data_IF_444285806528
#
_entry.id   IF_444285806528
#
_cell.length_a   1.000
_cell.length_b   1.000
_cell.length_c   1.000
_cell.angle_alpha   90.00
_cell.angle_beta   90.00
_cell.angle_gamma   90.00
#
_symmetry.space_group_name_H-M   'P 1'
#
loop_
_entity.id
_entity.type
_entity.pdbx_description
1 polymer ?
#
# COMPACT_ATOMS: atom_id res chain seq x y z
N UNK A 1 30.79 -17.51 0.79
CA UNK A 1 29.97 -15.91 0.97
C UNK A 1 29.59 -16.00 -0.19
N UNK A 2 27.69 -15.69 -0.04
CA UNK A 2 27.24 -15.51 -1.14
C UNK A 2 27.10 -13.85 -0.72
N UNK A 3 27.19 -12.97 -1.78
CA UNK A 3 27.32 -11.92 -1.63
C UNK A 3 26.31 -11.24 -2.87
N UNK A 4 25.44 -12.04 -3.52
CA UNK A 4 24.83 -12.04 -4.89
C UNK A 4 23.16 -11.91 -4.51
N UNK A 5 22.94 -13.07 -3.31
CA UNK A 5 21.67 -13.43 -2.75
C UNK A 5 21.24 -12.55 -1.95
N UNK A 6 19.93 -11.98 -2.22
CA UNK A 6 19.15 -11.11 -1.26
C UNK A 6 17.72 -11.57 -0.93
N UNK A 7 17.85 -11.25 0.40
CA UNK A 7 16.28 -11.71 0.91
C UNK A 7 15.33 -10.22 1.01
N UNK A 8 14.03 -10.62 0.68
CA UNK A 8 13.38 -9.64 1.13
C UNK A 8 12.60 -10.37 2.34
N UNK A 9 12.55 -9.12 3.26
CA UNK A 9 11.71 -10.02 4.51
C UNK A 9 9.99 -9.15 4.48
N UNK A 10 9.75 -9.83 5.74
CA UNK A 10 8.23 -9.36 5.99
C UNK A 10 7.75 -8.16 6.06
N UNK A 11 6.52 -7.17 5.49
CA UNK A 11 6.46 -5.73 6.23
C UNK A 11 6.43 -5.81 7.28
N UNK A 12 7.06 -4.48 8.27
CA UNK A 12 6.63 -4.09 9.45
C UNK A 12 5.55 -3.39 9.14
N UNK A 13 4.56 -3.66 10.72
CA UNK A 13 3.49 -3.03 10.56
C UNK A 13 3.34 -1.84 10.32
N UNK A 14 2.66 -0.76 9.97
CA UNK A 14 2.50 0.26 9.71
C UNK A 14 3.51 0.93 8.88
N UNK A 15 4.50 0.46 7.95
CA UNK A 15 5.89 0.82 7.64
C UNK A 15 5.45 1.24 6.16
N UNK A 16 5.40 2.30 5.30
CA UNK A 16 5.07 1.92 4.05
C UNK A 16 5.94 1.64 3.10
N UNK A 17 7.33 1.50 3.62
CA UNK A 17 7.98 0.64 2.53
C UNK A 17 7.56 -0.63 2.50
N UNK A 18 6.83 -1.51 3.58
CA UNK A 18 6.09 -2.61 3.32
C UNK A 18 4.92 -2.97 2.66
N UNK A 19 4.38 -2.08 1.89
CA UNK A 19 2.76 -1.84 1.51
C UNK A 19 2.83 -2.58 0.53
N UNK A 20 3.63 -2.10 -0.26
CA UNK A 20 3.47 -2.98 -1.55
C UNK A 20 3.60 -5.07 -1.19
N UNK A 21 3.64 -4.98 -0.35
CA UNK A 21 3.73 -6.18 -0.10
C UNK A 21 2.10 -6.98 0.60
N UNK A 22 1.86 -5.65 1.37
CA UNK A 22 -0.05 -5.81 1.64
C UNK A 22 -0.96 -5.70 0.06
N UNK A 23 0.00 -4.85 -0.49
CA UNK A 23 -0.72 -5.10 -2.19
C UNK A 23 -0.83 -6.02 -2.56
N UNK A 24 0.06 -7.07 -2.82
CA UNK A 24 0.26 -8.27 -3.05
C UNK A 24 -0.33 -9.59 -2.43
N UNK A 25 -0.23 -9.15 -1.61
CA UNK A 25 -1.06 -10.43 -0.88
C UNK A 25 -2.17 -10.14 -0.87
N UNK A 26 -3.48 -9.36 -1.75
CA UNK A 26 -4.75 -9.28 -1.97
C UNK A 26 -4.86 -9.70 -3.93
N UNK A 27 -3.83 -10.10 -4.46
CA UNK A 27 -3.73 -10.56 -5.91
C UNK A 27 -3.86 -11.69 -6.05
N UNK A 28 -4.31 -12.13 -6.91
CA UNK A 28 -4.39 -13.91 -7.40
C UNK A 28 -3.18 -13.99 -7.32
N UNK A 29 -2.89 -15.91 -7.35
CA UNK A 29 -1.35 -16.17 -7.54
C UNK A 29 -0.73 -15.99 -8.87
N UNK A 30 -1.48 -15.66 -9.71
CA UNK A 30 -0.78 -15.59 -10.81
C UNK A 30 -0.67 -14.04 -11.29
N UNK A 31 -1.17 -12.89 -10.88
CA UNK A 31 -0.85 -12.05 -10.71
C UNK A 31 0.31 -11.35 -9.87
N UNK A 32 0.35 -11.85 -8.63
CA UNK A 32 1.48 -12.14 -7.71
C UNK A 32 2.94 -12.58 -7.98
N UNK A 33 2.58 -13.40 -9.15
CA UNK A 33 4.35 -13.90 -9.63
C UNK A 33 4.15 -12.85 -10.74
N UNK A 34 3.38 -12.11 -11.31
CA UNK A 34 3.72 -11.57 -12.54
C UNK A 34 4.64 -10.38 -11.54
N UNK A 35 3.97 -9.83 -10.83
CA UNK A 35 4.40 -8.70 -9.97
C UNK A 35 5.92 -8.76 -9.31
N UNK A 36 6.11 -9.73 -8.69
CA UNK A 36 7.43 -10.87 -8.38
C UNK A 36 8.65 -10.83 -9.30
N UNK A 37 8.00 -11.35 -10.34
CA UNK A 37 8.98 -11.34 -11.64
C UNK A 37 9.04 -9.95 -12.46
N UNK A 38 8.40 -8.88 -12.31
CA UNK A 38 8.45 -7.53 -12.96
C UNK A 38 9.58 -6.77 -11.49
N UNK A 39 9.47 -7.27 -10.41
CA UNK A 39 10.03 -6.72 -9.68
C UNK A 39 11.40 -7.49 -9.40
N UNK A 40 11.77 -8.07 -10.44
CA UNK A 40 13.12 -9.13 -10.48
C UNK A 40 13.58 -10.24 -9.08
N UNK A 41 12.04 -10.56 -8.80
CA UNK A 41 12.52 -11.51 -7.88
C UNK A 41 12.62 -13.03 -8.24
N UNK A 42 13.62 -13.37 -8.46
CA UNK A 42 14.08 -15.05 -8.96
C UNK A 42 13.81 -15.98 -8.34
N UNK A 43 12.82 -15.92 -6.77
CA UNK A 43 12.29 -17.49 -6.09
C UNK A 43 11.90 -16.81 -5.04
N UNK A 44 11.03 -17.95 -4.98
CA UNK A 44 9.55 -17.86 -4.03
C UNK A 44 10.46 -18.79 -3.09
N UNK A 45 10.60 -18.50 -1.42
CA UNK A 45 11.11 -19.50 -0.33
C UNK A 45 9.96 -19.43 0.58
N UNK A 46 9.39 -20.89 0.82
CA UNK A 46 8.68 -21.05 1.74
C UNK A 46 8.98 -22.33 2.65
N UNK A 47 8.35 -22.20 4.23
CA UNK A 47 8.49 -22.96 5.09
C UNK A 47 6.95 -23.81 4.39
N UNK A 48 7.15 -25.25 4.31
CA UNK A 48 6.05 -26.35 4.28
C UNK A 48 5.00 -26.40 5.81
N UNK A 49 6.14 -25.97 7.07
CA UNK A 49 5.38 -26.37 8.07
C UNK A 49 3.94 -24.58 8.49
N UNK A 50 4.13 -23.62 7.65
CA UNK A 50 3.38 -22.68 7.70
C UNK A 50 2.40 -22.88 7.34
N UNK A 51 1.72 -23.96 6.66
CA UNK A 51 0.82 -24.04 5.65
C UNK A 51 -0.19 -25.39 6.46
N UNK A 52 -1.25 -25.55 6.22
CA UNK A 52 -2.44 -26.60 6.99
C UNK A 52 -2.19 -28.16 5.96
N UNK A 53 -1.77 -27.37 4.38
CA UNK A 53 -1.08 -28.74 3.81
C UNK A 53 -0.12 -28.80 3.30
N UNK A 54 0.36 -28.20 4.08
CA UNK A 54 1.88 -28.35 3.78
C UNK A 54 2.45 -27.49 2.24
N UNK A 55 1.55 -26.67 2.28
CA UNK A 55 1.82 -25.40 0.64
C UNK A 55 1.79 -26.46 -0.55
N UNK A 56 0.96 -28.00 -0.73
CA UNK A 56 0.45 -28.26 -1.70
C UNK A 56 -0.49 -28.09 -2.82
N UNK A 57 -1.11 -26.86 -2.63
CA UNK A 57 -1.83 -26.41 -3.65
C UNK A 57 -1.48 -24.72 -4.02
N UNK A 58 -0.59 -24.16 -3.01
CA UNK A 58 0.52 -23.15 -3.92
C UNK A 58 1.08 -23.43 -4.55
N UNK A 59 1.79 -24.91 -4.08
CA UNK A 59 3.02 -25.36 -5.30
C UNK A 59 1.99 -26.01 -6.73
N UNK A 60 1.23 -26.71 -6.57
CA UNK A 60 0.36 -26.62 -7.53
C UNK A 60 -0.29 -25.71 -8.72
N UNK A 61 -0.92 -24.54 -8.17
CA UNK A 61 -0.98 -23.82 -8.60
C UNK A 61 0.33 -22.80 -9.43
N UNK A 62 1.72 -22.74 -8.50
CA UNK A 62 2.65 -22.02 -9.16
C UNK A 62 2.98 -23.18 -10.56
N UNK A 63 3.33 -24.35 -10.10
CA UNK A 63 3.65 -25.46 -11.58
C UNK A 63 2.39 -25.43 -12.64
N UNK A 64 1.35 -24.68 -12.45
CA UNK A 64 0.30 -24.68 -13.35
C UNK A 64 0.60 -23.40 -13.90
N UNK A 65 0.99 -22.69 -13.63
CA UNK A 65 1.74 -21.29 -14.10
C UNK A 65 3.07 -21.39 -14.77
N UNK A 66 3.48 -22.52 -14.08
CA UNK A 66 4.73 -22.72 -15.65
C UNK A 66 5.76 -22.71 -14.47
N UNK A 67 5.78 -22.54 -13.07
CA UNK A 67 6.93 -22.84 -12.19
C UNK A 67 7.28 -23.61 -11.41
N UNK A 68 7.38 -24.81 -12.22
CA UNK A 68 7.81 -25.89 -11.85
C UNK A 68 9.08 -26.50 -11.47
N UNK A 69 10.18 -25.13 -11.44
CA UNK A 69 11.57 -26.03 -10.82
C UNK A 69 11.59 -25.54 -9.48
N UNK A 70 11.91 -26.13 -8.78
CA UNK A 70 11.93 -26.43 -7.23
C UNK A 70 13.07 -26.85 -6.56
N UNK A 71 14.00 -26.31 -5.79
CA UNK A 71 15.21 -26.39 -4.94
C UNK A 71 14.43 -27.00 -3.37
N UNK A 72 14.55 -28.13 -3.20
CA UNK A 72 13.91 -28.82 -1.58
C UNK A 72 15.30 -28.88 -0.43
N UNK A 73 15.08 -28.40 0.15
CA UNK A 73 16.21 -28.79 1.51
C UNK A 73 16.09 -30.09 2.37
N UNK A 74 17.29 -30.55 2.93
CA UNK A 74 17.49 -31.98 2.96
C UNK A 74 16.42 -32.90 4.04
N UNK A 75 15.63 -31.84 4.57
CA UNK A 75 14.23 -32.24 5.25
C UNK A 75 12.75 -32.13 4.83
N UNK A 76 12.79 -31.56 3.30
CA UNK A 76 12.06 -31.31 2.73
C UNK A 76 11.03 -30.01 3.01
N UNK A 77 11.81 -29.48 4.17
CA UNK A 77 10.58 -28.72 4.94
C UNK A 77 10.73 -27.13 3.94
N UNK A 78 12.21 -27.11 3.79
CA UNK A 78 12.03 -25.79 3.06
C UNK A 78 12.06 -26.04 1.53
N UNK A 79 11.33 -24.99 0.68
CA UNK A 79 11.77 -24.95 -0.43
C UNK A 79 11.33 -23.66 -1.07
N UNK A 80 12.55 -23.56 -1.93
CA UNK A 80 12.76 -22.62 -3.15
C UNK A 80 12.40 -22.68 -4.70
N UNK A 81 10.75 -21.88 -4.84
CA UNK A 81 10.37 -21.76 -6.10
C UNK A 81 10.98 -21.13 -7.01
N UNK A 82 11.48 -21.30 -8.37
CA UNK A 82 11.89 -20.27 -9.04
C UNK A 82 10.97 -19.63 -9.95
N UNK A 83 11.55 -18.29 -10.19
CA UNK A 83 10.87 -17.34 -11.06
C UNK A 83 11.44 -17.22 -12.38
N UNK A 84 11.03 -16.22 -13.29
CA UNK A 84 11.81 -15.36 -14.64
C UNK A 84 12.01 -14.29 -14.12
N UNK A 85 12.63 -13.86 -13.59
CA UNK A 85 12.71 -12.50 -13.65
C UNK A 85 13.30 -11.40 -14.33
N UNK A 86 12.52 -10.38 -14.28
CA UNK A 86 12.34 -9.67 -15.88
C UNK A 86 14.01 -8.94 -16.16
N UNK A 87 14.17 -8.93 -17.28
CA UNK A 87 15.25 -8.53 -17.37
C UNK A 87 15.47 -7.07 -17.06
N UNK A 88 15.01 -6.39 -17.07
CA UNK A 88 14.95 -4.93 -16.59
C UNK A 88 14.38 -4.51 -15.50
N UNK A 89 14.44 -5.07 -14.11
CA UNK A 89 13.40 -5.07 -13.34
C UNK A 89 12.68 -3.76 -12.29
N UNK A 90 11.42 -3.70 -11.96
CA UNK A 90 11.25 -2.39 -12.04
C UNK A 90 11.01 -2.11 -10.18
N UNK A 91 11.51 -0.74 -9.36
CA UNK A 91 11.55 -1.30 -7.99
C UNK A 91 9.44 -1.54 -7.80
N UNK A 92 9.39 -2.80 -6.57
CA UNK A 92 8.14 -2.84 -5.93
C UNK A 92 7.61 -1.46 -5.30
N UNK A 93 6.54 -1.21 -5.87
CA UNK A 93 5.89 -0.12 -5.58
C UNK A 93 4.18 -0.08 -5.17
N UNK A 94 4.11 0.72 -3.93
CA UNK A 94 2.42 0.39 -3.43
C UNK A 94 1.62 1.29 -4.30
N UNK A 95 0.50 0.89 -4.11
CA UNK A 95 -0.78 0.84 -5.22
C UNK A 95 -1.47 1.78 -4.05
N UNK A 96 -1.40 2.29 -3.15
CA UNK A 96 -2.38 2.72 -1.78
C UNK A 96 -1.05 3.58 -0.39
N UNK A 97 -1.59 4.43 0.34
CA UNK A 97 -1.07 5.04 1.46
C UNK A 97 -1.10 4.10 1.97
N UNK A 98 -0.15 4.22 3.39
CA UNK A 98 -0.43 3.61 4.25
C UNK A 98 -0.55 4.74 5.58
N UNK A 99 -1.84 4.22 6.46
CA UNK A 99 -2.48 4.69 7.58
C UNK A 99 -1.21 4.92 8.25
N UNK A 100 -1.27 6.02 8.73
CA UNK A 100 -0.40 6.16 10.53
C UNK A 100 -1.17 6.56 11.49
N UNK A 101 -0.99 7.56 12.05
CA UNK A 101 -1.52 8.21 13.30
C UNK A 101 -2.97 9.11 13.17
N UNK A 102 -3.45 9.35 14.07
CA UNK A 102 -5.14 10.01 13.91
C UNK A 102 -5.99 9.45 12.93
N UNK A 103 -5.82 8.06 12.76
CA UNK A 103 -7.03 7.33 12.02
C UNK A 103 -7.61 6.31 13.12
N UNK A 104 -8.94 6.08 13.61
CA UNK A 104 -9.69 5.02 13.72
C UNK A 104 -9.05 3.58 13.40
N UNK A 105 -8.80 2.73 14.16
CA UNK A 105 -8.83 1.26 13.52
C UNK A 105 -10.07 0.91 13.23
N UNK A 106 -10.62 0.09 11.76
CA UNK A 106 -11.65 -0.20 11.60
C UNK A 106 -11.81 -1.43 12.82
N UNK A 107 -13.53 -1.64 12.88
CA UNK A 107 -13.85 -2.44 14.22
C UNK A 107 -13.17 -3.99 13.83
N UNK A 108 -13.23 -5.22 14.57
CA UNK A 108 -13.16 -6.72 14.08
C UNK A 108 -14.10 -6.87 13.21
N UNK A 109 -13.58 -7.19 12.33
CA UNK A 109 -14.30 -7.96 11.07
C UNK A 109 -14.97 -6.91 10.19
N UNK A 110 -14.45 -5.00 10.23
CA UNK A 110 -15.00 -4.83 9.28
C UNK A 110 -14.59 -4.25 8.03
N UNK A 111 -15.44 -4.22 7.12
CA UNK A 111 -15.36 -4.52 5.70
C UNK A 111 -14.56 -3.54 5.24
N UNK A 112 -13.24 -4.20 4.36
CA UNK A 112 -12.40 -2.69 3.73
C UNK A 112 -12.88 -1.65 3.41
N UNK A 113 -14.50 -1.91 3.19
CA UNK A 113 -15.31 -0.53 2.39
C UNK A 113 -15.64 0.42 3.07
N UNK A 114 -15.76 0.38 4.24
CA UNK A 114 -15.35 1.02 5.56
C UNK A 114 -15.07 2.41 5.63
N UNK A 115 -15.46 3.85 5.63
CA UNK A 115 -14.45 4.86 5.23
C UNK A 115 -13.70 4.85 6.89
N UNK A 116 -12.04 4.89 6.54
CA UNK A 116 -11.33 5.36 7.67
C UNK A 116 -11.69 6.34 8.04
N UNK A 117 -11.87 6.81 9.60
CA UNK A 117 -12.09 8.30 9.94
C UNK A 117 -11.12 8.56 10.96
N UNK A 118 -10.69 9.66 11.25
CA UNK A 118 -9.59 10.43 12.09
C UNK A 118 -10.64 11.24 12.88
N UNK A 119 -9.59 11.36 13.75
CA UNK A 119 -10.62 11.99 15.01
C UNK A 119 -9.58 13.05 15.63
N UNK A 120 -8.13 13.05 15.39
CA UNK A 120 -7.35 14.16 16.07
C UNK A 120 -6.27 14.59 14.36
N UNK A 121 -5.37 15.05 14.35
CA UNK A 121 -4.35 15.84 13.21
C UNK A 121 -4.26 14.32 12.39
N UNK A 122 -4.24 13.88 11.51
CA UNK A 122 -3.92 12.34 10.44
C UNK A 122 -2.59 12.41 9.81
N UNK A 123 -1.87 11.52 9.47
CA UNK A 123 -0.87 11.27 9.12
C UNK A 123 -1.16 9.72 7.85
N UNK A 124 -1.05 9.90 6.31
CA UNK A 124 -0.63 8.64 5.37
C UNK A 124 1.17 9.17 5.16
N UNK A 125 1.27 8.16 4.80
CA UNK A 125 2.82 7.90 4.08
C UNK A 125 2.78 6.49 2.88
N UNK A 126 3.46 7.31 2.43
CA UNK A 126 4.32 6.57 0.85
C UNK A 126 5.70 6.48 1.13
N UNK A 127 6.42 5.49 0.57
CA UNK A 127 7.24 4.97 0.34
C UNK A 127 7.63 5.38 -1.20
N UNK A 128 8.39 6.14 -1.73
CA UNK A 128 8.68 6.30 -3.51
C UNK A 128 10.15 5.38 -2.92
N UNK A 129 10.41 4.51 -3.71
CA UNK A 129 11.27 3.29 -3.99
C UNK A 129 12.30 3.90 -5.16
N UNK A 130 12.13 5.06 -6.08
CA UNK A 130 13.20 5.49 -6.93
C UNK A 130 14.30 6.04 -5.93
N UNK A 131 15.07 5.81 -6.72
CA UNK A 131 16.53 6.92 -6.45
C UNK A 131 16.52 8.39 -6.68
N UNK A 132 15.44 9.06 -7.27
CA UNK A 132 15.39 10.13 -7.64
C UNK A 132 13.70 10.86 -7.05
N UNK A 133 13.41 11.94 -7.22
CA UNK A 133 12.16 12.88 -7.04
C UNK A 133 11.40 11.93 -7.92
N UNK A 134 10.10 11.63 -7.92
CA UNK A 134 9.54 11.14 -8.99
C UNK A 134 7.86 12.21 -8.66
N UNK A 135 7.51 12.25 -10.06
CA UNK A 135 5.45 12.81 -10.19
C UNK A 135 4.95 11.49 -9.44
N UNK A 136 3.90 12.17 -8.87
CA UNK A 136 2.74 11.11 -8.75
C UNK A 136 1.72 11.51 -8.70
N UNK A 137 0.11 10.61 -9.27
CA UNK A 137 -1.37 11.12 -9.10
C UNK A 137 -1.54 10.24 -7.69
N UNK A 138 -1.67 10.93 -7.22
CA UNK A 138 -2.63 10.40 -5.66
C UNK A 138 -4.07 10.46 -5.97
N UNK A 139 -5.16 10.20 -5.86
CA UNK A 139 -6.56 9.79 -5.53
C UNK A 139 -7.27 9.83 -4.34
N UNK A 140 -7.44 10.33 -3.54
CA UNK A 140 -8.54 10.58 -1.93
C UNK A 140 -9.55 10.45 -2.15
N UNK A 141 -10.43 9.91 -1.94
CA UNK A 141 -11.98 9.98 -1.61
C UNK A 141 -12.32 10.81 -0.05
N UNK A 142 -12.75 11.72 -0.12
CA UNK A 142 -12.52 12.19 1.30
C UNK A 142 -13.83 12.69 1.57
N UNK A 143 -14.72 12.75 3.14
CA UNK A 143 -15.61 13.87 3.41
C UNK A 143 -15.30 14.36 4.88
N UNK A 144 -16.04 14.88 5.26
CA UNK A 144 -16.67 15.39 6.57
C UNK A 144 -17.16 14.89 7.81
N UNK A 145 -16.85 15.05 8.34
CA UNK A 145 -18.28 14.86 9.62
C UNK A 145 -19.44 15.97 10.08
N UNK A 146 -20.13 16.14 9.94
CA UNK A 146 -21.65 16.40 10.67
C UNK A 146 -21.98 17.99 9.78
N UNK A 147 -20.65 18.62 9.36
CA UNK A 147 -21.42 19.60 9.04
C UNK A 147 -19.73 20.29 7.69
N UNK A 148 -19.64 21.18 6.96
CA UNK A 148 -18.93 21.37 5.85
C UNK A 148 -17.45 21.96 6.64
N UNK A 149 -16.67 21.04 6.47
CA UNK A 149 -15.80 21.18 7.34
C UNK A 149 -14.27 21.45 6.62
N UNK A 150 -13.20 22.58 6.35
CA UNK A 150 -12.06 23.06 5.55
C UNK A 150 -11.09 22.03 6.35
N UNK A 151 -10.35 21.47 5.87
CA UNK A 151 -9.40 19.84 5.77
C UNK A 151 -8.20 20.67 5.31
N UNK A 152 -7.39 20.74 5.83
CA UNK A 152 -5.24 21.46 5.22
C UNK A 152 -4.70 19.54 5.12
N UNK A 153 -4.55 19.55 3.51
CA UNK A 153 -3.49 18.34 3.67
C UNK A 153 -2.50 19.14 3.10
N UNK A 154 -1.23 18.35 4.06
CA UNK A 154 0.24 18.81 3.62
C UNK A 154 0.90 17.57 2.98
N UNK A 155 2.04 17.78 2.01
CA UNK A 155 2.84 16.80 1.49
C UNK A 155 4.10 17.12 2.25
N UNK A 156 4.85 16.60 3.20
CA UNK A 156 6.32 16.71 3.78
C UNK A 156 6.15 18.08 4.65
N UNK A 157 5.02 18.49 4.30
CA UNK A 157 5.11 20.10 5.35
C UNK A 157 4.92 21.22 3.88
N UNK A 158 5.26 20.69 3.10
CA UNK A 158 5.74 22.04 2.02
C UNK A 158 4.52 22.42 1.24
N UNK A 159 3.46 21.61 0.35
CA UNK A 159 2.69 21.36 -0.29
C UNK A 159 1.51 21.26 0.60
N UNK A 160 0.72 22.88 0.55
CA UNK A 160 -0.40 22.64 1.43
C UNK A 160 -1.76 22.83 0.16
N UNK A 161 -2.83 22.08 0.38
CA UNK A 161 -3.91 22.06 -0.25
C UNK A 161 -5.11 22.34 0.83
N UNK A 162 -6.10 23.25 1.23
CA UNK A 162 -7.29 23.61 1.81
C UNK A 162 -8.46 22.63 0.84
N UNK A 163 -9.14 21.89 1.47
CA UNK A 163 -10.40 21.35 1.18
C UNK A 163 -11.51 21.22 1.93
N UNK A 164 -12.54 22.13 1.21
CA UNK A 164 -13.96 21.98 2.04
C UNK A 164 -14.69 20.85 1.61
N UNK A 165 -15.06 20.01 2.58
CA UNK A 165 -15.58 18.55 2.95
C UNK A 165 -16.98 18.44 3.43
N UNK A 166 -18.34 18.22 2.70
CA UNK A 166 -19.66 17.74 2.68
C UNK A 166 -19.19 16.97 3.53
N UNK A 167 -20.51 15.97 4.46
CA UNK A 167 -20.91 14.62 4.90
C UNK A 167 -20.72 13.48 3.69
N UNK A 168 -20.84 14.24 1.92
CA UNK A 168 -20.68 13.06 1.22
C UNK A 168 -19.33 12.51 0.66
N UNK A 169 -18.97 11.88 0.32
CA UNK A 169 -17.69 11.50 -0.26
C UNK A 169 -17.50 12.23 -1.57
N UNK A 170 -15.80 12.88 -1.84
CA UNK A 170 -15.57 13.40 -3.23
C UNK A 170 -14.55 12.83 -2.99
N UNK A 171 -13.73 12.37 -4.96
CA UNK A 171 -12.87 11.99 -4.99
C UNK A 171 -11.71 13.57 -5.44
N UNK A 172 -10.79 13.36 -4.39
CA UNK A 172 -9.74 14.87 -4.82
C UNK A 172 -8.46 14.13 -5.81
N UNK A 173 -8.29 13.97 -6.96
CA UNK A 173 -7.10 13.90 -7.42
C UNK A 173 -5.83 15.03 -7.11
N UNK A 174 -4.75 14.67 -6.94
CA UNK A 174 -3.65 15.43 -7.06
C UNK A 174 -2.23 14.72 -7.82
N UNK A 175 -1.36 15.85 -8.10
CA UNK A 175 -0.76 15.58 -8.53
C UNK A 175 0.54 16.02 -8.06
N UNK A 176 1.56 14.86 -7.00
CA UNK A 176 2.34 15.51 -5.83
C UNK A 176 3.87 15.12 -6.32
N UNK A 177 5.31 15.90 -6.25
CA UNK A 177 6.45 15.10 -6.28
C UNK A 177 6.82 14.56 -4.86
N UNK A 178 7.16 13.27 -5.61
CA UNK A 178 7.74 12.90 -3.87
C UNK A 178 9.07 12.55 -3.89
N UNK A 179 9.94 13.15 -2.66
CA UNK A 179 11.22 12.17 -2.53
C UNK A 179 11.86 10.86 -2.37
N UNK A 180 12.76 10.36 -2.68
CA UNK A 180 13.37 9.18 -2.35
C UNK A 180 12.85 8.86 -0.77
N UNK A 181 12.31 7.72 -0.87
CA UNK A 181 11.96 7.13 0.69
C UNK A 181 10.75 7.57 1.17
N UNK A 182 10.41 7.64 2.21
CA UNK A 182 9.77 7.82 2.98
C UNK A 182 8.93 9.33 3.25
N UNK A 183 7.64 9.39 2.72
CA UNK A 183 6.78 10.90 2.40
C UNK A 183 5.65 10.56 3.21
N UNK A 184 5.09 11.58 4.00
CA UNK A 184 4.24 11.88 4.75
C UNK A 184 3.46 13.27 4.08
N UNK A 185 1.75 12.50 4.02
CA UNK A 185 0.73 13.16 3.84
C UNK A 185 0.07 13.36 5.44
N UNK A 186 0.17 14.79 6.06
CA UNK A 186 -0.85 14.96 7.14
C UNK A 186 -2.18 15.92 6.38
N UNK A 187 -3.17 15.49 7.21
CA UNK A 187 -4.47 16.11 7.08
C UNK A 187 -4.94 16.75 8.62
N UNK A 188 -5.45 17.80 8.00
CA UNK A 188 -6.00 18.68 9.78
C UNK A 188 -7.19 19.01 9.55
N UNK A 189 -8.01 18.94 10.31
CA UNK A 189 -9.24 20.21 10.17
C UNK A 189 -9.56 21.16 10.60
N UNK A 190 -9.30 22.22 10.38
CA UNK A 190 -9.69 23.94 11.22
C UNK A 190 -10.52 23.54 12.23
N UNK A 191 -11.48 23.39 12.28
CA UNK A 191 -12.48 22.29 13.10
C UNK A 191 -12.24 21.25 14.00
N UNK A 192 -12.74 21.04 15.56
CA UNK A 192 -12.08 19.47 15.93
C UNK A 192 -13.49 18.88 15.88
N UNK A 193 -12.96 17.69 16.79
CA UNK A 193 -13.88 16.67 16.06
C UNK A 193 -15.26 16.61 16.48
N UNK A 194 -16.06 16.33 15.79
CA UNK A 194 -17.77 15.88 16.10
C UNK A 194 -18.00 14.27 16.52
N UNK A 195 -19.17 14.66 17.80
CA UNK A 195 -19.45 13.10 18.02
C UNK A 195 -20.77 13.11 16.91
N UNK A 196 -20.48 11.88 16.35
CA UNK A 196 -21.50 11.77 15.46
C UNK A 196 -22.82 11.15 15.80
N UNK A 197 -22.60 10.20 17.34
CA UNK A 197 -23.97 9.44 17.97
C UNK A 197 -23.34 9.22 19.30
N UNK A 198 -24.55 8.98 19.93
CA UNK A 198 -23.70 8.34 21.46
C UNK A 198 -22.70 6.98 21.89
N UNK A 199 -22.67 6.39 20.83
CA UNK A 199 -21.70 5.34 20.98
C UNK A 199 -20.26 5.21 21.40
N UNK A 200 -19.50 4.54 21.33
CA UNK A 200 -18.37 4.44 21.74
C UNK A 200 -17.06 4.79 20.62
N UNK A 201 -16.35 5.64 20.51
CA UNK A 201 -15.35 5.79 19.77
C UNK A 201 -16.22 6.88 18.59
N UNK A 202 -17.31 7.84 18.06
CA UNK A 202 -17.43 8.57 17.53
C UNK A 202 -17.16 9.89 17.24
N UNK A 203 -15.94 10.30 17.84
CA UNK A 203 -15.40 10.83 17.64
C UNK A 203 -14.69 11.39 16.33
N UNK A 204 -15.12 12.43 14.96
CA UNK A 204 -14.55 12.10 14.17
C UNK A 204 -14.59 13.60 13.28
N UNK A 205 -13.73 13.27 12.23
CA UNK A 205 -13.63 14.82 11.91
C UNK A 205 -13.73 14.58 10.62
N UNK A 206 -13.02 13.83 9.76
CA UNK A 206 -12.89 13.75 8.30
C UNK A 206 -13.00 11.89 8.10
N UNK A 207 -13.57 11.54 6.90
CA UNK A 207 -13.14 10.71 6.40
C UNK A 207 -12.28 9.93 5.23
N UNK A 208 -11.37 9.24 5.26
CA UNK A 208 -10.70 8.67 3.21
C UNK A 208 -11.54 7.44 3.40
N UNK A 209 -12.64 7.64 2.55
CA UNK A 209 -13.39 6.28 1.73
C UNK A 209 -12.51 5.27 0.76
N UNK A 210 -11.38 6.12 -0.06
CA UNK A 210 -10.65 5.36 -0.90
C UNK A 210 -9.34 6.14 -0.83
N UNK A 211 -8.55 5.54 -1.25
CA UNK A 211 -6.90 6.01 -1.61
C UNK A 211 -6.34 5.15 -2.98
N UNK A 212 -5.80 5.80 -3.51
CA UNK A 212 -5.07 5.30 -4.67
C UNK A 212 -3.94 6.37 -5.18
N UNK A 213 -2.49 5.79 -5.46
CA UNK A 213 -1.75 6.56 -5.54
C UNK A 213 -0.46 5.62 -7.12
N UNK A 214 -0.25 6.41 -7.99
CA UNK A 214 0.65 6.06 -9.13
C UNK A 214 1.39 6.69 -9.32
N UNK A 215 2.57 6.14 -10.04
CA UNK A 215 3.51 6.91 -11.01
C UNK A 215 3.30 7.81 -11.82
N UNK A 216 3.76 8.72 -12.05
CA UNK A 216 3.18 9.49 -13.78
C UNK A 216 4.47 9.01 -14.36
N UNK A 217 3.90 7.86 -15.36
CA UNK A 217 5.36 7.91 -16.17
C UNK A 217 5.88 8.74 -17.00
N UNK A 218 7.19 9.12 -17.07
CA UNK A 218 7.92 10.16 -17.68
C UNK A 218 7.66 10.02 -19.20
N UNK A 219 7.60 8.26 -19.47
CA UNK A 219 7.29 8.05 -21.29
C UNK A 219 6.01 8.22 -21.81
N UNK A 220 4.95 8.60 -20.76
CA UNK A 220 3.91 9.69 -21.96
C UNK A 220 3.87 10.72 -22.01
N UNK A 221 4.94 11.65 -21.63
CA UNK A 221 4.72 13.19 -22.62
C UNK A 221 5.17 13.05 -24.15
N UNK A 222 6.15 12.40 -24.58
CA UNK A 222 6.46 12.10 -26.01
C UNK A 222 5.89 11.36 -26.64
N UNK A 223 4.53 11.74 -26.83
CA UNK A 223 3.84 11.00 -27.63
C UNK A 223 2.52 12.09 -28.20
N UNK A 224 3.03 13.10 -28.68
CA UNK A 224 1.99 14.50 -29.03
C UNK A 224 2.31 14.74 -30.41
#
# INVERSE_FOLDING_TARGET
>A
MTETLRFSYGALKGRSSGQWQCDLARLTTAEQIQALESYGFAAIYLNRRGFADRGEALLAELAALGRSERIEGVRREQIVVRLQPAAQPVPPIARKLTFGRGWHRPPHGGLQTEPRWAFEPATMSFFNPYADEREFEVKLGLSGAGSVRSVQLSVNGREKLDVDLSDKAREFPLKVRLLPGPNHFNLDSVKPAVRLSAERRQLRMFAVHGNSIRVVDPAAETAK
#
